data_IF_895064297123
#
_entry.id   IF_895064297123
#
_cell.length_a   1.000
_cell.length_b   1.000
_cell.length_c   1.000
_cell.angle_alpha   90.00
_cell.angle_beta   90.00
_cell.angle_gamma   90.00
#
_symmetry.space_group_name_H-M   'P 1'
#
loop_
_entity.id
_entity.type
_entity.pdbx_description
1 polymer ?
#
# COMPACT_ATOMS: atom_id res chain seq x y z
N UNK A 1 7.37 5.35 -14.66
CA UNK A 1 6.24 6.35 -14.14
C UNK A 1 5.56 5.22 -13.03
N UNK A 2 4.88 6.34 -11.73
CA UNK A 2 4.85 5.44 -10.94
C UNK A 2 3.30 5.79 -10.91
N UNK A 3 2.17 4.25 -10.47
CA UNK A 3 1.10 3.99 -10.49
C UNK A 3 0.68 3.66 -9.49
N UNK A 4 -0.23 4.81 -9.05
CA UNK A 4 -0.71 4.68 -8.03
C UNK A 4 -2.70 4.24 -8.36
N UNK A 5 -3.21 3.06 -7.45
CA UNK A 5 -4.65 3.10 -7.52
C UNK A 5 -5.27 3.19 -6.55
N UNK A 6 -6.55 3.43 -6.13
CA UNK A 6 -7.11 3.82 -4.99
C UNK A 6 -8.07 2.25 -4.91
N UNK A 7 -7.56 1.15 -3.93
CA UNK A 7 -8.58 -0.57 -3.94
C UNK A 7 -9.04 0.03 -2.77
N UNK A 8 -10.28 -0.76 -2.59
CA UNK A 8 -11.46 -0.95 -1.48
C UNK A 8 -10.41 -2.50 -1.00
N UNK A 9 -10.55 -2.59 0.45
CA UNK A 9 -10.37 -3.84 1.22
C UNK A 9 -11.79 -3.80 2.31
N UNK A 10 -12.19 -5.06 2.57
CA UNK A 10 -13.08 -4.90 3.71
C UNK A 10 -12.00 -4.89 5.15
N UNK A 11 -12.25 -4.72 6.39
CA UNK A 11 -11.00 -4.80 7.06
C UNK A 11 -11.72 -6.39 7.47
N UNK A 12 -10.74 -7.52 8.15
CA UNK A 12 -10.80 -8.80 8.42
C UNK A 12 -11.38 -9.00 10.14
N UNK A 13 -10.93 -7.66 11.04
CA UNK A 13 -11.49 -7.64 12.31
C UNK A 13 -12.69 -7.33 12.49
N UNK A 14 -13.14 -5.72 11.41
CA UNK A 14 -14.39 -5.27 11.85
C UNK A 14 -15.46 -5.51 10.77
N UNK A 15 -14.86 -5.51 9.78
CA UNK A 15 -15.80 -5.79 8.29
C UNK A 15 -15.81 -4.53 7.51
N UNK A 16 -15.44 -3.33 7.86
CA UNK A 16 -16.08 -2.27 7.44
C UNK A 16 -15.01 -1.88 6.21
N UNK A 17 -16.16 -1.59 5.10
CA UNK A 17 -15.02 -1.87 3.97
C UNK A 17 -14.54 0.06 3.88
N UNK A 18 -12.71 -0.32 3.94
CA UNK A 18 -11.89 0.65 3.47
C UNK A 18 -11.12 0.73 2.59
N UNK A 19 -10.49 2.36 1.91
CA UNK A 19 -9.75 2.37 0.94
C UNK A 19 -8.56 2.87 0.98
N UNK A 20 -7.50 2.32 0.21
CA UNK A 20 -5.86 2.43 0.81
C UNK A 20 -5.28 2.13 -0.61
N UNK A 21 -4.38 3.36 -0.51
CA UNK A 21 -3.16 3.76 -2.16
C UNK A 21 -2.80 2.53 -2.25
N UNK A 22 -2.61 1.71 -3.21
CA UNK A 22 -2.18 0.59 -4.16
C UNK A 22 -0.79 0.98 -4.53
N UNK A 23 0.28 0.60 -4.58
CA UNK A 23 1.51 0.63 -5.88
C UNK A 23 1.50 0.09 -6.54
N UNK A 24 1.20 -0.35 -8.06
CA UNK A 24 1.17 -1.27 -8.67
C UNK A 24 2.69 -1.23 -9.22
N UNK A 25 3.07 0.10 -9.40
CA UNK A 25 4.70 0.23 -10.20
C UNK A 25 5.16 1.79 -9.57
N UNK A 26 6.33 1.05 -8.95
CA UNK A 26 6.69 1.75 -8.42
C UNK A 26 8.65 2.38 -9.28
N UNK A 27 8.77 3.55 -10.09
CA UNK A 27 9.80 4.14 -10.57
C UNK A 27 10.97 4.68 -9.33
N UNK A 28 12.00 4.26 -8.82
CA UNK A 28 12.77 4.60 -7.72
C UNK A 28 14.26 5.79 -8.11
N UNK A 29 13.79 5.90 -9.39
CA UNK A 29 14.80 6.89 -10.44
C UNK A 29 13.84 8.10 -10.49
N UNK A 30 12.56 8.18 -10.95
CA UNK A 30 11.33 8.84 -10.44
C UNK A 30 10.56 9.54 -9.18
N UNK A 31 10.64 8.48 -8.11
CA UNK A 31 10.23 8.97 -7.10
C UNK A 31 11.15 8.28 -5.95
N UNK A 32 12.60 8.35 -5.78
CA UNK A 32 13.45 8.20 -4.62
C UNK A 32 12.84 8.06 -3.40
N UNK A 33 12.00 8.47 -2.35
CA UNK A 33 11.51 8.88 -1.38
C UNK A 33 9.82 7.45 -1.02
N UNK A 34 9.72 6.77 -2.42
CA UNK A 34 9.00 5.52 -2.57
C UNK A 34 9.97 4.49 -2.04
N UNK A 35 11.49 4.25 -2.47
CA UNK A 35 12.63 3.53 -2.12
C UNK A 35 12.30 3.00 -0.31
N UNK A 36 12.86 4.31 0.53
CA UNK A 36 12.64 4.03 1.71
C UNK A 36 11.17 3.32 2.44
N UNK A 37 9.99 3.75 1.95
CA UNK A 37 8.35 3.30 2.33
C UNK A 37 8.90 1.98 1.68
N UNK A 38 8.94 1.46 0.78
CA UNK A 38 9.05 0.04 0.21
C UNK A 38 9.82 -0.67 1.06
N UNK A 39 11.39 -0.57 1.19
CA UNK A 39 12.19 -1.16 2.13
C UNK A 39 11.38 -1.35 3.28
N UNK A 40 11.01 -0.31 4.25
CA UNK A 40 10.47 -0.59 5.20
C UNK A 40 8.90 -1.02 5.79
N UNK A 41 8.12 -1.56 3.73
CA UNK A 41 7.09 -2.28 4.40
C UNK A 41 6.13 -1.12 4.36
N UNK A 42 6.14 -0.16 4.43
CA UNK A 42 4.80 1.23 4.54
C UNK A 42 4.03 1.01 3.57
N UNK A 43 4.34 0.58 2.82
CA UNK A 43 3.92 1.17 1.60
C UNK A 43 2.76 -0.37 1.46
N UNK A 44 2.61 -1.47 1.89
CA UNK A 44 1.72 -2.39 2.05
C UNK A 44 1.13 -2.88 3.15
N UNK A 45 1.51 -1.13 4.47
CA UNK A 45 0.57 -1.74 5.74
C UNK A 45 -0.26 -0.98 5.46
N UNK A 46 -1.52 -1.41 5.78
CA UNK A 46 -2.80 -1.08 5.95
C UNK A 46 -3.23 -1.02 7.50
N UNK A 47 -4.06 -0.20 7.83
CA UNK A 47 -4.29 0.39 8.93
C UNK A 47 -6.15 0.73 9.05
N UNK A 48 -6.95 0.34 9.54
CA UNK A 48 -7.85 0.36 9.77
C UNK A 48 -8.26 1.27 10.18
N UNK A 49 -8.96 2.55 10.05
CA UNK A 49 -9.94 3.72 10.56
C UNK A 49 -10.83 3.59 11.41
N UNK A 50 -11.08 2.25 11.33
CA UNK A 50 -12.69 2.12 12.22
C UNK A 50 -11.99 1.63 13.47
N UNK A 51 -11.64 0.08 13.85
CA UNK A 51 -10.68 -0.42 14.50
C UNK A 51 -9.00 -0.44 15.39
N UNK A 52 -8.43 0.61 14.29
CA UNK A 52 -7.17 0.03 14.57
C UNK A 52 -6.47 -0.47 14.10
N UNK A 53 -6.93 -1.67 13.15
CA UNK A 53 -6.43 -3.33 12.82
C UNK A 53 -5.48 -2.71 11.70
N UNK A 54 -3.91 -3.63 12.06
CA UNK A 54 -3.05 -3.29 11.06
C UNK A 54 -3.01 -4.90 10.61
N UNK A 55 -2.96 -4.78 9.01
CA UNK A 55 -2.46 -5.84 8.20
C UNK A 55 -1.53 -5.56 7.36
N UNK A 56 -0.65 -5.94 6.67
CA UNK A 56 -0.49 -6.30 5.66
C UNK A 56 -1.26 -6.56 4.61
N UNK A 57 -0.73 -5.74 3.43
CA UNK A 57 -1.45 -6.78 2.39
C UNK A 57 -0.55 -7.35 1.05
N UNK A 58 -0.57 -8.19 0.98
CA UNK A 58 0.80 -8.29 -0.22
C UNK A 58 -0.38 -8.36 -1.95
N UNK A 59 0.22 -7.90 -2.54
CA UNK A 59 -0.14 -7.57 -4.00
C UNK A 59 1.19 -7.17 -4.84
N UNK A 60 0.79 -7.99 -6.06
CA UNK A 60 1.70 -7.54 -6.78
C UNK A 60 2.33 -6.35 -7.42
N UNK A 61 3.69 -5.87 -6.96
CA UNK A 61 4.38 -4.59 -7.42
C UNK A 61 5.53 -4.53 -8.79
N UNK A 62 5.34 -3.79 -9.15
CA UNK A 62 6.38 -3.83 -10.31
C UNK A 62 7.58 -2.63 -9.87
N UNK A 63 8.59 -3.26 -9.24
CA UNK A 63 9.88 -2.18 -8.64
C UNK A 63 10.73 -1.93 -9.82
N UNK A 64 10.95 -0.84 -10.17
CA UNK A 64 12.17 -0.24 -11.64
C UNK A 64 13.00 0.57 -10.60
N UNK A 65 14.41 0.12 -10.88
CA UNK A 65 15.77 1.41 -10.36
C UNK A 65 16.18 1.65 -11.48
#
# INVERSE_FOLDING_TARGET
MTSIFISSLNCSSCGEANSFERYDRIDVSKTPQCRAALIDWELFKYTCKHCGHQVIIDYPTFYAD
#
